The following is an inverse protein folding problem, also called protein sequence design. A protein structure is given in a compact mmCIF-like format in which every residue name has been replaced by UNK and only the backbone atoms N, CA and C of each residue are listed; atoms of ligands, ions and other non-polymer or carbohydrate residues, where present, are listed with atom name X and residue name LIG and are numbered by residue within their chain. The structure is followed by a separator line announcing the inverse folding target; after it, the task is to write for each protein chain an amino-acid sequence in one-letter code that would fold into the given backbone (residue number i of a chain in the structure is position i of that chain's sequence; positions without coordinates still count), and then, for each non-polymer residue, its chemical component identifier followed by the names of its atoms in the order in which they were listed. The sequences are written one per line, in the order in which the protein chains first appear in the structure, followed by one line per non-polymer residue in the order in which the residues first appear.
data_IF_994941571498
#
_entry.id   IF_994941571498
#
_cell.length_a   1.000
_cell.length_b   1.000
_cell.length_c   1.000
_cell.angle_alpha   90.00
_cell.angle_beta   90.00
_cell.angle_gamma   90.00
#
_symmetry.space_group_name_H-M   'P 1'
#
loop_
_entity.id
_entity.type
_entity.pdbx_description
1 polymer ?
#
# COMPACT_ATOMS: atom_id res chain seq x y z
N UNK A 1 15.03 -7.30 7.42
CA UNK A 1 14.44 -7.55 5.88
C UNK A 1 12.84 -8.03 6.02
N UNK A 2 12.41 -7.32 5.24
CA UNK A 2 11.25 -7.35 4.58
C UNK A 2 10.14 -8.55 4.36
N UNK A 3 9.16 -9.14 4.70
CA UNK A 3 8.61 -10.15 4.92
C UNK A 3 8.20 -10.63 3.55
N UNK A 4 7.83 -9.13 2.62
CA UNK A 4 6.85 -9.39 1.03
C UNK A 4 7.82 -8.53 0.23
N UNK A 5 7.67 -8.81 -0.85
CA UNK A 5 8.71 -7.96 -2.04
C UNK A 5 7.78 -6.18 -2.58
N UNK A 6 8.92 -5.52 -2.31
CA UNK A 6 8.51 -4.30 -2.82
C UNK A 6 6.81 -4.20 -3.64
N UNK A 7 7.21 -5.06 -4.68
CA UNK A 7 5.58 -5.12 -5.71
C UNK A 7 4.54 -5.14 -4.76
N UNK A 8 4.46 -6.00 -3.46
CA UNK A 8 3.38 -6.67 -2.90
C UNK A 8 3.32 -5.44 -1.90
N UNK A 9 4.14 -4.50 -1.72
CA UNK A 9 3.76 -3.02 -0.85
C UNK A 9 3.45 -2.22 -1.71
N UNK A 10 3.75 -1.69 -3.00
CA UNK A 10 3.21 -1.02 -4.04
C UNK A 10 1.85 -1.74 -4.10
N UNK A 11 1.45 -2.66 -4.15
CA UNK A 11 -0.09 -3.05 -4.52
C UNK A 11 -0.71 -2.70 -3.56
N UNK A 12 -0.53 -3.19 -2.60
CA UNK A 12 -1.02 -2.40 -1.12
C UNK A 12 -1.30 -1.02 -1.20
N UNK A 13 -0.27 -0.35 -1.24
CA UNK A 13 -0.56 1.05 -1.47
C UNK A 13 -1.42 1.65 -2.17
N UNK A 14 -1.39 1.15 -3.77
CA UNK A 14 -2.59 1.34 -4.41
C UNK A 14 -3.67 0.52 -4.35
N UNK A 15 -3.93 -0.23 -3.46
CA UNK A 15 -5.49 -0.84 -3.05
C UNK A 15 -6.20 -0.20 -1.57
N UNK A 16 -5.37 1.17 -1.57
CA UNK A 16 -5.49 1.90 0.06
C UNK A 16 -7.13 3.19 0.01
N UNK A 17 -7.55 3.73 -0.07
CA UNK A 17 -8.83 4.48 -0.21
C UNK A 17 -8.82 5.82 -0.63
N UNK A 18 -8.95 5.93 -2.34
CA UNK A 18 -8.22 7.10 -2.56
C UNK A 18 -6.72 7.27 -2.82
N UNK A 19 -6.05 6.46 -2.63
CA UNK A 19 -4.82 6.70 -3.11
C UNK A 19 -4.48 6.07 -4.69
N UNK A 20 -4.11 6.91 -5.54
CA UNK A 20 -3.44 6.31 -6.76
C UNK A 20 -2.20 6.43 -7.44
N UNK A 21 -1.86 6.28 -8.47
CA UNK A 21 -0.04 5.85 -8.36
C UNK A 21 0.65 7.01 -8.13
N UNK A 22 0.09 8.20 -8.68
CA UNK A 22 0.93 9.41 -8.18
C UNK A 22 0.84 9.32 -6.58
N UNK A 23 -0.35 9.17 -5.74
CA UNK A 23 0.16 9.43 -4.26
C UNK A 23 1.20 8.33 -3.64
N UNK A 24 0.84 7.27 -4.03
CA UNK A 24 2.05 5.89 -4.24
C UNK A 24 3.62 6.49 -4.49
N UNK A 25 3.68 6.62 -5.45
CA UNK A 25 5.19 6.81 -5.76
C UNK A 25 5.23 8.58 -4.60
N UNK A 26 4.58 9.10 -4.35
CA UNK A 26 5.30 10.36 -3.57
C UNK A 26 5.28 10.03 -2.34
N UNK A 27 4.32 8.87 -1.68
CA UNK A 27 4.97 7.84 -0.44
C UNK A 27 6.20 7.44 -0.45
N UNK A 28 6.65 6.58 -1.60
CA UNK A 28 7.73 5.92 -1.58
C UNK A 28 9.11 6.82 -1.66
N UNK A 29 8.76 7.91 -2.57
CA UNK A 29 9.99 8.59 -2.11
C UNK A 29 10.40 9.79 -1.03
N UNK A 30 8.50 10.24 -0.23
CA UNK A 30 8.85 10.43 1.23
C UNK A 30 9.65 9.50 2.04
N UNK A 31 9.31 8.36 2.51
CA UNK A 31 9.70 7.49 3.23
C UNK A 31 10.73 6.68 3.12
N UNK A 32 10.92 6.74 1.78
CA UNK A 32 12.32 6.16 1.65
C UNK A 32 11.99 5.10 0.42
N UNK A 33 10.84 3.57 0.65
CA UNK A 33 11.05 2.69 0.35
C UNK A 33 9.72 2.33 0.10
N UNK A 34 8.65 1.05 -0.90
CA UNK A 34 7.62 0.59 -1.07
C UNK A 34 7.32 -0.01 0.93
N UNK A 35 8.13 -0.47 1.43
CA UNK A 35 7.94 -1.35 2.82
C UNK A 35 8.52 -0.05 3.59
N UNK A 36 8.76 0.84 3.54
CA UNK A 36 8.60 2.09 4.77
C UNK A 36 7.24 2.99 4.53
N UNK A 37 6.97 3.37 3.36
CA UNK A 37 5.87 3.94 2.87
C UNK A 37 4.71 3.16 3.30
N UNK A 38 4.64 1.45 3.87
CA UNK A 38 3.73 1.00 3.87
C UNK A 38 3.67 0.86 5.33
N UNK A 39 4.79 1.23 5.84
CA UNK A 39 4.68 0.96 7.56
C UNK A 39 3.99 2.55 7.69
N UNK A 40 4.46 3.57 7.42
CA UNK A 40 4.43 4.95 7.64
C UNK A 40 2.48 5.13 7.52
N UNK A 41 1.80 4.97 6.30
CA UNK A 41 0.40 5.16 6.41
C UNK A 41 -0.32 4.91 6.80
N UNK A 42 0.50 3.29 7.98
CA UNK A 42 -0.73 3.21 8.80
C UNK A 42 -0.84 4.20 10.40
N UNK A 43 0.01 4.94 10.20
CA UNK A 43 -0.28 6.32 11.61
C UNK A 43 -0.83 7.17 10.39
N UNK A 44 -1.92 7.75 10.94
CA UNK A 44 -2.46 8.88 10.82
C UNK A 44 -1.52 10.04 10.65
N UNK A 45 -0.66 10.32 11.81
CA UNK A 45 0.36 11.03 12.08
C UNK A 45 1.45 11.29 10.75
N UNK A 46 1.82 10.64 10.17
CA UNK A 46 2.95 10.40 9.27
C UNK A 46 2.15 11.19 7.58
N UNK A 47 0.80 11.18 7.79
CA UNK A 47 0.27 11.58 6.87
C UNK A 47 -0.40 13.28 6.83
N UNK A 48 -0.03 13.69 7.90
CA UNK A 48 -0.53 15.12 8.01
C UNK A 48 0.45 16.18 7.45
N UNK A 49 1.62 15.78 6.72
CA UNK A 49 1.90 16.88 5.64
C UNK A 49 1.37 16.80 3.98
N UNK A 50 0.27 15.69 4.13
CA UNK A 50 -0.11 15.54 2.90
C UNK A 50 -1.87 16.48 2.61
N UNK A 51 -1.31 18.05 2.78
CA UNK A 51 -2.03 18.97 3.02
C UNK A 51 -3.61 18.36 1.81
N UNK A 52 -3.61 18.32 1.05
CA UNK A 52 -4.29 18.00 -0.14
C UNK A 52 -5.17 16.33 -0.30
N UNK A 53 -4.60 16.02 0.81
CA UNK A 53 -5.60 14.63 1.33
C UNK A 53 -6.64 15.10 2.53
N UNK A 54 -7.57 14.95 2.30
CA UNK A 54 -8.98 15.07 3.73
C UNK A 54 -8.02 14.71 4.58
N UNK A 55 -8.88 15.25 6.66
CA UNK A 55 -8.49 13.70 7.19
C UNK A 55 -9.44 12.91 7.41
N UNK A 56 -10.56 12.65 6.47
CA UNK A 56 -11.22 11.70 6.72
C UNK A 56 -10.72 10.58 5.85
N UNK A 57 -10.14 11.30 4.78
CA UNK A 57 -9.71 10.24 3.85
C UNK A 57 -7.94 9.68 4.24
N UNK A 58 -7.00 10.63 5.41
CA UNK A 58 -5.86 10.12 5.97
C UNK A 58 -6.35 8.81 7.24
N UNK A 59 -7.51 9.31 7.99
CA UNK A 59 -7.78 8.03 8.70
C UNK A 59 -8.29 6.82 8.06
N UNK A 60 -9.29 6.98 7.13
CA UNK A 60 -9.73 5.88 6.08
C UNK A 60 -8.20 5.02 5.60
N UNK A 61 -7.24 5.95 4.99
CA UNK A 61 -5.81 5.54 4.34
C UNK A 61 -5.53 4.49 5.63
N UNK A 62 -5.14 5.29 6.97
CA UNK A 62 -4.49 4.34 7.89
C UNK A 62 -5.30 3.44 8.22
N UNK A 63 -6.55 3.22 8.27
CA UNK A 63 -7.69 2.28 8.67
C UNK A 63 -7.33 1.17 7.79
N UNK A 64 -7.27 1.09 6.33
CA UNK A 64 -7.14 0.10 5.82
C UNK A 64 -5.65 -0.29 5.15
N UNK A 65 -4.76 0.48 6.16
CA UNK A 65 -3.79 0.14 5.37
C UNK A 65 -2.72 -1.38 7.06
N UNK A 66 -3.08 -2.86 6.53
CA UNK A 66 -3.03 -3.87 7.48
C UNK A 66 -2.57 -4.62 6.80
N UNK A 67 -1.69 -5.37 7.24
CA UNK A 67 -0.77 -6.51 6.69
C UNK A 67 -1.46 -8.02 6.38
N UNK A 68 -2.56 -8.08 6.63
CA UNK A 68 -3.78 -8.68 6.31
C UNK A 68 -4.11 -8.31 4.83
N UNK A 69 -4.11 -6.88 4.26
CA UNK A 69 -4.86 -6.73 2.89
C UNK A 69 -3.40 -7.38 1.85
N UNK A 70 -2.20 -7.13 2.64
CA UNK A 70 -0.95 -8.05 1.81
C UNK A 70 -0.72 -9.25 1.57
N UNK A 71 -1.41 -9.80 2.67
CA UNK A 71 -1.75 -11.98 2.96
C UNK A 71 -2.47 -11.84 1.05
N UNK A 72 -3.51 -11.17 1.41
CA UNK A 72 -5.20 -11.01 0.03
C UNK A 72 -4.59 -10.94 -0.73
N UNK A 73 -3.72 -9.86 -0.93
CA UNK A 73 -2.96 -9.79 -2.50
C UNK A 73 -2.12 -10.97 -2.98
N UNK A 74 -1.44 -11.25 -2.12
CA UNK A 74 -0.48 -12.55 -2.36
C UNK A 74 -1.32 -13.38 -3.15
N UNK A 75 -2.52 -13.82 -2.28
CA UNK A 75 -3.49 -15.04 -2.27
C UNK A 75 -4.13 -14.56 -3.63
N UNK A 76 -4.04 -13.69 -4.44
CA UNK A 76 -4.38 -12.95 -5.83
C UNK A 76 -4.09 -13.44 -6.92
N UNK A 77 -2.70 -12.85 -6.85
CA UNK A 77 -1.27 -13.04 -7.17
C UNK A 77 -1.00 -14.29 -7.48
N UNK A 78 -1.11 -15.23 -6.60
CA UNK A 78 -0.59 -16.94 -7.32
C UNK A 78 -2.03 -17.49 -8.04
N UNK A 79 -3.12 -17.24 -7.47
CA UNK A 79 -4.44 -17.51 -8.22
C UNK A 79 -4.14 -17.28 -9.26
N UNK A 80 -3.35 -15.56 -10.09
CA UNK A 80 -3.21 -15.50 -11.26
C UNK A 80 -2.53 -15.90 -11.87
N UNK A 81 -1.14 -16.76 -11.24
CA UNK A 81 -0.05 -16.57 -11.86
C UNK A 81 -0.41 -18.81 -12.16
N UNK A 82 -1.36 -19.00 -11.57
CA UNK A 82 -1.90 -20.78 -11.38
C UNK A 82 -2.82 -20.49 -12.90
N UNK A 83 -3.56 -19.65 -13.12
CA UNK A 83 -4.56 -19.53 -14.17
C UNK A 83 -3.51 -19.44 -15.57
N UNK A 84 -2.56 -18.49 -15.41
CA UNK A 84 -1.50 -18.66 -16.75
C UNK A 84 -0.87 -19.80 -17.14
N UNK A 85 -0.69 -20.52 -15.94
CA UNK A 85 0.49 -21.78 -15.63
C UNK A 85 -0.48 -22.76 -16.67
N UNK A 86 -1.72 -22.73 -16.56
CA UNK A 86 -2.32 -23.73 -17.01
C UNK A 86 -2.51 -23.94 -18.46
N UNK A 87 -2.37 -22.76 -19.22
CA UNK A 87 -2.28 -22.67 -20.61
C UNK A 87 -1.38 -23.73 -20.91
#
# INVERSE_FOLDING_TARGET
MTRYDDTIYIAGLQSLYNVGATHVRRFIEDFGSPYDAWEAVKKVENLKPYSHISNTDKRAIASSAKDEKLDYIIHKIDEYKMDVTTF
#
